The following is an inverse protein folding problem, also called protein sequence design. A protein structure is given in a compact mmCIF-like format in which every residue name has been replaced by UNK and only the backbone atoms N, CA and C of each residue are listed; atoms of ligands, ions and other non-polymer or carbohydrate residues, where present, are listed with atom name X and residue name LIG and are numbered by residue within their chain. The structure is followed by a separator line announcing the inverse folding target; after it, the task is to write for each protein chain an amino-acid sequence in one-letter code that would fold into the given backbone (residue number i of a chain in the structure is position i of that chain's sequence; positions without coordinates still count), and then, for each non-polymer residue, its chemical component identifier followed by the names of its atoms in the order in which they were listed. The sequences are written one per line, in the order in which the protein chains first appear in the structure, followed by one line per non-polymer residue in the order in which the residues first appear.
data_IF_103433270910
#
_entry.id   IF_103433270910
#
_cell.length_a   1.000
_cell.length_b   1.000
_cell.length_c   1.000
_cell.angle_alpha   90.00
_cell.angle_beta   90.00
_cell.angle_gamma   90.00
#
_symmetry.space_group_name_H-M   'P 1'
#
loop_
_entity.id
_entity.type
_entity.pdbx_description
1 polymer ?
#
# COMPACT_ATOMS: atom_id res chain seq x y z
N UNK A 1 24.69 -17.05 5.01
CA UNK A 1 23.33 -16.42 5.12
C UNK A 1 22.36 -16.04 4.54
N UNK A 2 21.90 -16.65 3.35
CA UNK A 2 20.94 -16.60 2.63
C UNK A 2 19.71 -17.75 3.57
N UNK A 3 20.61 -18.63 4.50
CA UNK A 3 19.40 -19.85 5.04
C UNK A 3 19.24 -18.48 6.75
N UNK A 4 19.73 -17.69 6.93
CA UNK A 4 19.37 -16.71 8.21
C UNK A 4 18.33 -16.08 8.13
N UNK A 5 17.56 -16.33 9.02
CA UNK A 5 16.55 -15.17 9.38
C UNK A 5 16.19 -13.80 9.32
N UNK A 6 17.44 -13.61 9.62
CA UNK A 6 18.09 -11.95 9.60
C UNK A 6 18.24 -11.16 7.39
N UNK A 7 18.16 -12.54 6.88
CA UNK A 7 18.06 -11.96 5.29
C UNK A 7 16.76 -11.32 4.80
N UNK A 8 15.62 -11.72 5.37
CA UNK A 8 14.47 -10.95 5.01
C UNK A 8 14.43 -10.03 6.12
N UNK A 9 14.94 -9.69 7.19
CA UNK A 9 14.79 -8.50 7.53
C UNK A 9 16.21 -7.65 6.75
N UNK A 10 17.11 -7.40 6.62
CA UNK A 10 18.03 -7.30 5.98
C UNK A 10 17.38 -6.27 4.24
N UNK A 11 16.62 -7.19 3.49
CA UNK A 11 16.05 -6.90 2.44
C UNK A 11 14.94 -6.52 2.10
N UNK A 12 13.98 -6.76 3.48
CA UNK A 12 12.80 -6.46 3.53
C UNK A 12 13.05 -4.78 3.64
N UNK A 13 13.90 -3.95 4.48
CA UNK A 13 13.96 -2.54 4.59
C UNK A 13 14.08 -2.05 3.59
N UNK A 14 14.96 -2.38 2.06
CA UNK A 14 14.57 -1.85 1.24
C UNK A 14 13.38 -1.94 0.32
N UNK A 15 12.73 -2.99 0.68
CA UNK A 15 11.30 -2.91 -0.01
C UNK A 15 10.24 -2.02 0.38
N UNK A 16 10.56 -2.10 1.78
CA UNK A 16 9.56 -1.05 2.90
C UNK A 16 9.99 0.07 2.81
N UNK A 17 10.90 0.67 2.42
CA UNK A 17 11.44 2.25 2.05
C UNK A 17 11.09 2.11 0.44
N UNK A 18 10.94 1.38 -0.18
CA UNK A 18 10.09 1.83 -1.69
C UNK A 18 8.45 1.99 -1.82
N UNK A 19 7.90 0.71 -0.38
CA UNK A 19 6.45 0.85 -0.16
C UNK A 19 5.88 2.13 0.41
N UNK A 20 7.15 2.92 1.33
CA UNK A 20 6.86 3.61 2.14
C UNK A 20 6.31 3.52 3.42
N UNK A 21 7.09 2.35 3.87
CA UNK A 21 6.16 1.85 5.36
C UNK A 21 6.16 3.01 6.25
N UNK A 22 5.57 2.99 7.42
CA UNK A 22 5.30 3.59 8.33
C UNK A 22 4.14 3.41 8.97
N UNK A 23 4.83 3.00 10.69
CA UNK A 23 3.73 3.17 11.62
C UNK A 23 2.81 4.04 12.22
N UNK A 24 2.57 5.00 11.84
CA UNK A 24 2.26 6.30 11.30
C UNK A 24 1.37 7.13 10.28
N UNK A 25 0.66 7.84 10.82
CA UNK A 25 -0.11 8.24 9.56
C UNK A 25 0.30 9.49 8.27
N UNK A 26 1.02 10.30 8.78
CA UNK A 26 1.65 11.43 8.46
C UNK A 26 0.88 12.27 8.48
N UNK A 27 1.05 13.20 8.04
CA UNK A 27 0.69 14.92 7.73
C UNK A 27 0.92 14.95 9.57
N UNK A 28 -0.12 16.51 9.76
CA UNK A 28 0.40 17.40 11.23
C UNK A 28 0.44 16.30 12.25
N UNK A 29 -0.39 15.57 11.90
CA UNK A 29 -0.89 14.69 13.85
C UNK A 29 -0.31 13.59 13.80
N UNK A 30 0.26 12.88 12.60
CA UNK A 30 1.30 11.85 12.26
C UNK A 30 0.83 10.61 13.54
N UNK A 31 -0.35 10.69 13.77
CA UNK A 31 -0.75 9.24 14.87
C UNK A 31 -0.30 8.10 15.04
N UNK A 32 0.22 6.92 15.88
CA UNK A 32 0.31 5.77 15.33
C UNK A 32 -0.50 5.27 14.76
N UNK A 33 -0.54 4.62 13.81
CA UNK A 33 -1.22 3.32 12.97
C UNK A 33 -0.42 1.93 12.65
N UNK A 34 -0.41 0.69 13.04
CA UNK A 34 0.33 -0.70 13.41
C UNK A 34 0.02 -1.04 11.88
N UNK A 35 1.15 -0.47 11.16
CA UNK A 35 1.58 -1.27 9.96
C UNK A 35 2.42 -2.73 10.26
N UNK A 36 2.89 -2.83 11.19
CA UNK A 36 3.85 -3.79 11.43
C UNK A 36 3.63 -5.22 11.14
N UNK A 37 2.13 -5.62 10.79
CA UNK A 37 1.99 -6.92 10.51
C UNK A 37 2.25 -6.94 9.06
N UNK A 38 1.93 -5.79 7.61
CA UNK A 38 2.33 -5.74 6.36
C UNK A 38 4.04 -5.94 6.31
N UNK A 39 5.19 -5.22 7.45
CA UNK A 39 6.37 -5.69 7.68
C UNK A 39 6.85 -6.70 7.59
N UNK A 40 6.10 -7.72 8.52
CA UNK A 40 6.66 -8.93 8.96
C UNK A 40 6.00 -9.66 7.66
N UNK A 41 5.11 -9.71 6.86
CA UNK A 41 4.91 -10.56 5.43
C UNK A 41 5.71 -10.18 4.80
N UNK A 42 6.58 -8.91 4.55
CA UNK A 42 7.40 -8.63 3.56
C UNK A 42 8.72 -9.44 4.23
N UNK A 43 9.16 -9.40 5.32
CA UNK A 43 10.24 -10.34 5.43
C UNK A 43 10.06 -11.54 5.65
N UNK A 44 9.08 -12.30 6.11
CA UNK A 44 8.43 -13.71 5.74
C UNK A 44 8.48 -13.56 4.32
N UNK A 45 8.38 -13.30 3.38
CA UNK A 45 7.99 -13.51 2.37
C UNK A 45 10.04 -13.39 1.51
N UNK A 46 10.51 -12.59 1.54
CA UNK A 46 12.23 -12.73 1.73
C UNK A 46 12.06 -13.77 1.83
N UNK A 47 12.33 -14.35 3.17
CA UNK A 47 12.75 -15.55 3.86
C UNK A 47 11.99 -16.61 3.30
N UNK A 48 10.98 -17.02 3.06
CA UNK A 48 10.76 -17.77 2.02
C UNK A 48 11.21 -17.69 0.33
N UNK A 49 12.02 -16.75 -0.14
CA UNK A 49 12.19 -16.85 -1.18
C UNK A 49 10.34 -16.92 -2.67
N UNK A 50 10.08 -16.15 -1.96
CA UNK A 50 8.87 -15.90 -2.47
C UNK A 50 8.56 -15.63 -4.19
N UNK A 51 8.63 -16.46 -5.06
CA UNK A 51 8.11 -15.57 -6.65
C UNK A 51 7.92 -14.35 -6.47
N UNK A 52 8.53 -13.47 -7.40
CA UNK A 52 8.57 -12.32 -7.73
C UNK A 52 7.17 -11.69 -8.03
N UNK A 53 6.81 -12.73 -8.77
CA UNK A 53 5.21 -12.75 -9.51
C UNK A 53 4.17 -13.07 -8.97
N UNK A 54 4.45 -13.58 -7.96
CA UNK A 54 3.43 -14.05 -6.95
C UNK A 54 3.43 -12.82 -5.32
N UNK A 55 4.58 -12.50 -5.05
CA UNK A 55 4.88 -11.35 -4.07
C UNK A 55 4.09 -9.85 -5.26
N UNK A 56 4.40 -10.10 -6.11
CA UNK A 56 3.52 -8.74 -6.60
C UNK A 56 1.82 -8.69 -6.75
N UNK A 57 1.44 -10.12 -7.11
CA UNK A 57 -0.02 -10.17 -6.96
C UNK A 57 -0.56 -10.61 -5.81
N UNK A 58 0.51 -10.65 -4.59
CA UNK A 58 -0.20 -10.60 -3.26
C UNK A 58 -0.36 -9.13 -2.98
N UNK A 59 0.13 -8.15 -3.31
CA UNK A 59 0.18 -7.02 -2.86
C UNK A 59 -0.54 -6.15 -3.79
N UNK A 60 -0.62 -6.34 -5.28
CA UNK A 60 -1.35 -5.57 -5.82
C UNK A 60 -3.12 -5.79 -5.57
N UNK A 61 -3.17 -7.07 -5.96
CA UNK A 61 -4.56 -7.64 -5.51
C UNK A 61 -4.95 -9.15 -4.78
N UNK A 62 -4.17 -9.16 -3.39
CA UNK A 62 -4.11 -10.13 -2.97
C UNK A 62 -5.44 -10.66 -2.46
N UNK A 63 -6.14 -9.79 -1.51
CA UNK A 63 -7.87 -9.42 -1.80
C UNK A 63 -8.20 -10.14 -2.44
N UNK A 64 -8.26 -10.02 -3.71
CA UNK A 64 -9.05 -9.96 -5.28
C UNK A 64 -9.23 -11.87 -5.32
N UNK A 65 -8.37 -12.18 -4.22
CA UNK A 65 -7.87 -13.99 -5.20
C UNK A 65 -9.23 -14.23 -4.59
N UNK A 66 -9.21 -15.80 -5.29
CA UNK A 66 -10.44 -16.96 -4.97
C UNK A 66 -10.01 -17.37 -3.49
N UNK A 67 -10.84 -17.17 -2.66
CA UNK A 67 -10.77 -17.23 -1.23
C UNK A 67 -9.60 -17.42 -0.28
N UNK A 68 -9.05 -15.44 -0.49
CA UNK A 68 -8.09 -15.02 -0.23
C UNK A 68 -7.60 -15.56 1.50
N UNK A 69 -6.00 -15.95 1.33
CA UNK A 69 -5.73 -16.19 2.87
C UNK A 69 -5.41 -14.76 3.61
N UNK A 70 -5.34 -15.01 5.07
CA UNK A 70 -5.04 -13.52 5.95
C UNK A 70 -4.08 -13.00 5.67
N UNK A 71 -2.65 -14.04 5.25
CA UNK A 71 -1.49 -13.01 4.62
C UNK A 71 -1.63 -12.72 3.11
N UNK A 72 -2.56 -13.02 2.11
CA UNK A 72 -2.89 -12.42 0.72
C UNK A 72 -3.30 -10.86 1.66
N UNK A 73 -4.43 -11.22 2.33
CA UNK A 73 -5.13 -9.83 2.59
C UNK A 73 -4.42 -8.54 3.07
N UNK A 74 -3.29 -9.43 4.08
CA UNK A 74 -2.29 -8.56 4.98
C UNK A 74 -1.32 -7.87 3.50
N UNK A 75 -0.63 -8.56 2.87
CA UNK A 75 -0.01 -8.19 1.46
C UNK A 75 -0.50 -6.75 0.95
N UNK A 76 -1.71 -6.86 0.76
CA UNK A 76 -2.51 -5.52 -0.19
C UNK A 76 -1.88 -3.61 0.90
N UNK A 77 -2.24 -4.15 2.35
CA UNK A 77 -1.13 -3.32 3.12
C UNK A 77 -0.36 -2.36 2.62
N UNK A 78 0.21 -2.83 1.64
CA UNK A 78 0.90 -1.91 0.66
C UNK A 78 0.19 -0.92 0.03
N UNK A 79 -1.12 -0.86 -0.66
CA UNK A 79 -1.89 0.31 -0.91
C UNK A 79 -2.15 1.14 0.42
N UNK A 80 -1.93 0.55 2.25
CA UNK A 80 -2.10 1.21 2.69
C UNK A 80 -1.19 2.11 3.63
N UNK A 81 0.10 2.16 2.96
CA UNK A 81 0.92 3.12 3.47
C UNK A 81 0.92 4.48 2.64
N UNK A 82 0.13 4.72 1.92
CA UNK A 82 -0.41 5.90 2.06
C UNK A 82 -0.49 6.60 3.54
N UNK A 83 -0.46 7.97 3.56
CA UNK A 83 -0.81 9.37 4.55
C UNK A 83 -2.28 9.36 4.19
N UNK A 84 -2.62 9.20 5.74
CA UNK A 84 -4.30 9.59 5.95
C UNK A 84 -4.46 10.31 6.79
N UNK A 85 -5.59 11.47 6.59
CA UNK A 85 -5.60 12.95 7.75
C UNK A 85 -6.93 12.18 8.56
N UNK A 86 -6.72 13.09 9.73
CA UNK A 86 -7.33 12.92 10.91
C UNK A 86 -7.48 14.30 11.30
N UNK A 87 -7.15 15.23 11.08
CA UNK A 87 -7.56 16.98 11.16
C UNK A 87 -8.80 17.66 10.92
N UNK A 88 -9.23 18.08 12.25
CA UNK A 88 -10.57 18.54 11.53
C UNK A 88 -10.81 19.62 10.95
N UNK A 89 -12.15 19.96 10.19
CA UNK A 89 -12.26 20.89 9.39
C UNK A 89 -11.66 20.94 8.04
N UNK A 90 -10.98 19.66 7.20
CA UNK A 90 -10.82 19.33 6.12
C UNK A 90 -11.81 18.42 5.31
N UNK A 91 -11.62 18.12 3.78
CA UNK A 91 -12.41 17.80 3.02
C UNK A 91 -11.57 16.01 3.11
N UNK A 92 -12.57 15.23 3.60
CA UNK A 92 -12.39 13.61 3.45
C UNK A 92 -12.18 13.80 2.39
N UNK A 93 -13.27 13.81 1.12
CA UNK A 93 -12.56 12.93 -0.43
C UNK A 93 -11.78 13.95 -0.82
N UNK A 94 -11.21 15.14 -0.73
CA UNK A 94 -9.91 15.44 -1.28
C UNK A 94 -9.22 14.88 -0.52
N UNK A 95 -8.82 14.51 0.38
CA UNK A 95 -7.55 13.38 1.15
C UNK A 95 -7.60 12.16 0.58
N UNK A 96 -8.63 11.48 0.68
CA UNK A 96 -9.07 10.12 -0.02
C UNK A 96 -8.80 10.31 -1.56
N UNK A 97 -8.70 11.21 -2.17
CA UNK A 97 -8.62 11.32 -3.21
C UNK A 97 -7.15 11.25 -3.64
N UNK A 98 -6.38 12.50 -2.64
CA UNK A 98 -5.31 12.62 -2.48
C UNK A 98 -4.42 11.73 -2.22
N UNK A 99 -4.92 10.06 -1.63
CA UNK A 99 -4.39 9.02 -1.13
C UNK A 99 -4.47 7.84 -2.32
N UNK A 100 -5.43 8.01 -3.09
CA UNK A 100 -5.59 7.04 -4.59
C UNK A 100 -4.82 7.52 -5.33
N UNK A 101 -4.85 8.86 -5.73
CA UNK A 101 -3.01 9.62 -6.41
C UNK A 101 -2.11 9.28 -6.06
N UNK A 102 -1.60 8.90 -5.15
CA UNK A 102 -0.11 8.52 -4.31
C UNK A 102 -0.47 6.98 -4.66
N UNK A 103 -1.44 5.95 -4.33
CA UNK A 103 -1.09 4.91 -4.47
C UNK A 103 -0.80 4.52 -6.05
N UNK A 104 -1.54 5.08 -7.06
CA UNK A 104 -1.06 4.98 -8.83
C UNK A 104 -0.06 5.55 -8.69
N UNK A 105 0.59 6.55 -8.09
CA UNK A 105 2.53 7.15 -7.88
C UNK A 105 3.79 6.41 -7.78
N UNK A 106 2.97 5.88 -6.72
CA UNK A 106 3.81 4.78 -5.93
C UNK A 106 4.16 3.48 -6.92
N UNK A 107 2.73 2.66 -6.88
CA UNK A 107 2.97 1.49 -7.67
C UNK A 107 3.51 1.28 -9.01
N UNK A 108 3.32 2.63 -10.18
CA UNK A 108 4.16 2.87 -10.97
C UNK A 108 5.87 3.24 -10.64
N UNK A 109 5.76 3.75 -9.92
CA UNK A 109 7.58 4.25 -9.69
C UNK A 109 8.24 2.51 -8.90
N UNK A 110 7.44 2.16 -8.31
CA UNK A 110 7.71 0.46 -7.29
C UNK A 110 8.33 -0.41 -8.72
N UNK A 111 6.88 -0.83 -9.05
CA UNK A 111 7.35 -1.86 -10.47
C UNK A 111 7.77 -1.40 -11.21
N UNK A 112 7.96 -0.11 -12.05
CA UNK A 112 8.00 0.47 -13.08
C UNK A 112 9.42 1.43 -13.66
N UNK A 113 9.72 1.48 -12.04
CA UNK A 113 10.45 2.68 -11.94
C UNK A 113 10.54 3.89 -13.03
N UNK A 114 9.29 3.95 -13.16
CA UNK A 114 8.88 5.45 -14.04
C UNK A 114 7.88 6.58 -13.31
N UNK A 115 7.95 7.85 -12.60
CA UNK A 115 7.23 8.47 -12.22
C UNK A 115 6.52 9.37 -12.46
N UNK A 116 4.93 9.01 -12.95
CA UNK A 116 4.02 9.51 -13.72
C UNK A 116 2.87 10.52 -13.24
N UNK A 117 3.40 10.93 -12.23
CA UNK A 117 2.50 12.03 -11.33
C UNK A 117 2.48 13.44 -12.52
N UNK A 118 3.13 13.66 -13.53
CA UNK A 118 3.23 14.35 -14.59
C UNK A 118 1.93 14.71 -15.10
N UNK A 119 1.58 13.18 -15.95
CA UNK A 119 0.40 12.42 -16.35
C UNK A 119 -0.92 12.83 -15.87
N UNK A 120 -1.22 13.67 -14.95
CA UNK A 120 -2.07 14.19 -14.60
C UNK A 120 -2.53 15.29 -15.35
N UNK A 121 -1.60 15.64 -15.58
CA UNK A 121 -2.06 17.45 -16.75
C UNK A 121 -1.40 17.51 -18.58
N UNK A 122 -0.76 16.56 -19.00
CA UNK A 122 -0.27 16.44 -19.86
C UNK A 122 0.42 14.66 -20.49
N UNK A 123 0.62 14.36 -21.69
CA UNK A 123 1.57 13.27 -21.81
C UNK A 123 2.88 13.49 -21.07
N UNK A 124 3.05 11.96 -20.76
CA UNK A 124 4.53 11.87 -20.14
C UNK A 124 6.11 12.22 -21.16
N UNK A 125 6.86 13.14 -20.64
CA UNK A 125 7.86 13.90 -21.30
C UNK A 125 8.30 12.52 -22.17
N UNK A 126 8.98 11.43 -21.71
CA UNK A 126 9.65 11.25 -21.97
C UNK A 126 9.27 9.29 -22.41
N UNK A 127 8.00 8.79 -21.76
CA UNK A 127 7.50 7.67 -22.39
C UNK A 127 6.69 8.02 -22.66
N UNK A 128 5.91 6.50 -23.13
CA UNK A 128 4.92 6.83 -24.40
C UNK A 128 3.90 6.59 -23.10
N UNK A 129 3.45 7.15 -21.86
CA UNK A 129 2.55 7.23 -21.10
C UNK A 129 1.38 8.38 -21.44
N UNK A 130 0.36 8.36 -21.59
CA UNK A 130 -0.97 9.37 -22.19
C UNK A 130 -1.18 9.67 -21.00
N UNK A 131 -1.52 11.19 -20.88
CA UNK A 131 -3.00 11.64 -20.42
C UNK A 131 -4.05 10.43 -19.78
N UNK A 132 -4.57 10.63 -20.51
CA UNK A 132 -5.78 9.47 -20.07
C UNK A 132 -5.67 8.18 -19.63
N UNK A 133 -4.41 7.45 -19.68
CA UNK A 133 -3.77 6.17 -19.47
C UNK A 133 -3.65 6.36 -17.90
N UNK A 134 -3.25 7.12 -17.30
CA UNK A 134 -2.97 7.96 -15.70
C UNK A 134 -4.58 7.44 -15.54
N UNK A 135 -5.74 8.28 -15.78
CA UNK A 135 -6.98 8.21 -15.19
C UNK A 135 -7.43 6.71 -15.20
N UNK A 136 -7.02 6.15 -16.08
CA UNK A 136 -7.45 4.65 -16.36
C UNK A 136 -6.55 3.96 -15.42
N UNK A 137 -5.33 4.09 -14.85
CA UNK A 137 -5.05 3.60 -14.00
C UNK A 137 -5.34 4.19 -12.29
N UNK A 138 -5.96 5.15 -12.13
CA UNK A 138 -6.97 5.98 -10.85
C UNK A 138 -7.86 5.33 -11.04
N UNK A 139 -8.63 4.82 -12.34
CA UNK A 139 -10.36 4.23 -11.86
C UNK A 139 -10.16 2.96 -11.18
N UNK A 140 -8.94 1.95 -11.34
CA UNK A 140 -8.78 1.06 -11.00
C UNK A 140 -8.75 1.16 -9.84
N UNK A 141 -7.70 2.14 -8.74
CA UNK A 141 -7.40 2.05 -7.60
C UNK A 141 -8.57 3.36 -6.80
N UNK A 142 -9.59 3.85 -7.46
CA UNK A 142 -10.47 4.70 -6.74
C UNK A 142 -11.98 3.95 -6.87
N UNK A 143 -11.99 2.46 -7.61
CA UNK A 143 -12.75 1.66 -6.76
C UNK A 143 -12.87 0.84 -5.51
N UNK A 144 -11.71 1.20 -5.08
CA UNK A 144 -11.49 0.75 -3.64
C UNK A 144 -12.09 1.41 -2.44
N UNK A 145 -13.56 0.32 -1.53
CA UNK A 145 -14.18 1.41 -0.16
C UNK A 145 -13.06 1.42 0.49
N UNK A 146 -12.93 3.13 0.55
CA UNK A 146 -11.92 3.79 1.42
C UNK A 146 -12.32 5.05 1.95
N UNK A 147 -11.73 5.30 3.12
CA UNK A 147 -12.61 6.84 3.76
C UNK A 147 -11.21 7.41 4.50
N UNK A 148 -11.14 8.67 4.45
CA UNK A 148 -9.93 9.43 4.93
C UNK A 148 -10.66 10.09 6.24
N UNK A 149 -10.92 9.33 7.26
CA UNK A 149 -11.12 9.42 8.27
C UNK A 149 -10.56 8.83 9.78
N UNK A 150 -10.38 9.03 10.80
CA UNK A 150 -10.00 8.72 12.20
C UNK A 150 -9.85 6.72 12.26
N UNK A 151 -11.05 6.76 11.59
CA UNK A 151 -10.92 4.99 12.01
C UNK A 151 -10.82 4.48 10.46
N UNK A 152 -10.11 5.07 9.36
CA UNK A 152 -9.94 4.36 8.69
C UNK A 152 -10.46 3.23 7.93
N UNK A 153 -11.79 3.35 7.95
CA UNK A 153 -12.72 2.00 7.28
C UNK A 153 -12.45 1.73 5.81
N UNK A 154 -12.55 0.27 5.01
CA UNK A 154 -12.85 -0.19 5.89
C UNK A 154 -11.47 -0.66 6.81
N UNK A 155 -11.39 -1.78 7.79
CA UNK A 155 -10.32 -2.44 8.72
C UNK A 155 -10.52 -4.06 8.61
N UNK A 156 -9.22 -4.62 8.55
CA UNK A 156 -9.51 -5.92 8.92
C UNK A 156 -8.46 -6.27 9.84
N UNK A 157 -10.06 -7.12 11.05
CA UNK A 157 -9.28 -7.55 12.39
C UNK A 157 -8.22 -8.12 12.12
N UNK A 158 -7.01 -8.07 12.54
CA UNK A 158 -5.67 -8.99 12.75
C UNK A 158 -5.88 -10.03 14.41
N UNK A 159 -6.40 -11.22 14.25
CA UNK A 159 -5.93 -11.74 15.49
C UNK A 159 -4.24 -12.40 15.95
N UNK A 160 -3.89 -11.21 17.01
CA UNK A 160 -2.95 -10.99 17.23
C UNK A 160 -3.13 -11.97 19.05
N UNK A 161 -2.36 -13.18 19.49
CA UNK A 161 -2.91 -13.47 20.58
C UNK A 161 -2.96 -12.50 21.65
N UNK A 162 -2.42 -11.43 21.97
CA UNK A 162 -2.88 -10.68 22.98
C UNK A 162 -3.45 -8.81 22.65
N UNK A 163 -4.02 -8.87 21.39
CA UNK A 163 -4.30 -7.41 21.21
C UNK A 163 -4.85 -7.58 19.71
N UNK A 164 -6.24 -7.35 19.49
CA UNK A 164 -6.91 -6.76 18.61
C UNK A 164 -6.22 -5.84 18.11
N UNK A 165 -5.42 -5.66 16.72
CA UNK A 165 -5.02 -4.92 15.68
C UNK A 165 -5.67 -4.93 14.29
N UNK A 166 -5.78 -3.78 13.64
CA UNK A 166 -7.21 -3.51 12.78
C UNK A 166 -5.93 -2.89 11.15
N UNK A 167 -6.18 -3.74 10.68
CA UNK A 167 -5.56 -3.62 9.48
C UNK A 167 -6.46 -3.14 8.13
N UNK A 168 -6.28 -2.16 8.25
CA UNK A 168 -7.45 -1.64 6.81
C UNK A 168 -6.91 -2.16 5.44
N UNK A 169 -7.59 -3.15 5.18
CA UNK A 169 -7.46 -3.66 4.00
C UNK A 169 -8.66 -3.28 2.73
N UNK A 170 -8.32 -3.50 1.44
CA UNK A 170 -9.50 -3.55 0.50
C UNK A 170 -10.61 -3.80 0.54
N UNK A 171 -11.70 -3.86 0.68
CA UNK A 171 -13.06 -4.88 0.75
C UNK A 171 -13.83 -4.45 -0.75
#
# INVERSE_FOLDING_TARGET
LLASPRFGERWAAMWLDLARYADSRGFEADRARPMWPYRDWVIDAFNRDLPFDQFTIDQLAGDLLPAPTEAQRIATAFHRNTMTNDEGGTDDEEYRLASVIDRVNTTWTVWQGTSIGCTQCHGHPYDPIRHDEYYRALAILNNSADWDQPDEYPQWPIFAPVLMLFLCCFA
#
